data_IF_938054562956
#
_entry.id   IF_938054562956
#
_cell.length_a   1.000
_cell.length_b   1.000
_cell.length_c   1.000
_cell.angle_alpha   90.00
_cell.angle_beta   90.00
_cell.angle_gamma   90.00
#
_symmetry.space_group_name_H-M   'P 1'
#
loop_
_entity.id
_entity.type
_entity.pdbx_description
1 polymer ?
#
# COMPACT_ATOMS: atom_id res chain seq x y z
N UNK A 1 -11.98 -9.04 -12.99
CA UNK A 1 -11.11 -9.67 -12.21
C UNK A 1 -9.76 -9.14 -12.36
N UNK A 2 -9.55 -8.14 -11.34
CA UNK A 2 -7.93 -7.91 -11.20
C UNK A 2 -7.18 -7.92 -10.37
N UNK A 3 -6.28 -8.95 -10.44
CA UNK A 3 -5.66 -9.26 -9.03
C UNK A 3 -4.34 -8.40 -8.72
N UNK A 4 -4.19 -7.66 -9.17
CA UNK A 4 -3.11 -6.55 -8.94
C UNK A 4 -4.05 -5.31 -8.31
N UNK A 5 -4.59 -5.03 -8.45
CA UNK A 5 -6.18 -3.96 -7.48
C UNK A 5 -6.18 -4.97 -6.25
N UNK A 6 -6.62 -6.26 -6.17
CA UNK A 6 -6.94 -6.76 -4.74
C UNK A 6 -5.48 -7.32 -4.21
N UNK A 7 -4.71 -6.90 -4.75
CA UNK A 7 -3.41 -7.27 -4.02
C UNK A 7 -3.50 -6.15 -3.33
N UNK A 8 -3.28 -5.21 -3.96
CA UNK A 8 -3.66 -3.65 -3.17
C UNK A 8 -3.99 -3.33 -2.04
N UNK A 9 -5.25 -3.85 -2.50
CA UNK A 9 -6.51 -4.01 -1.46
C UNK A 9 -6.09 -4.74 -0.17
N UNK A 10 -5.67 -5.73 -0.55
CA UNK A 10 -5.18 -7.12 0.81
C UNK A 10 -4.09 -6.52 1.25
N UNK A 11 -3.24 -5.81 1.08
CA UNK A 11 -2.26 -5.15 1.85
C UNK A 11 -2.90 -3.85 2.69
N UNK A 12 -3.59 -3.11 2.30
CA UNK A 12 -4.34 -2.34 3.17
C UNK A 12 -5.17 -3.43 4.36
N UNK A 13 -6.16 -4.16 4.14
CA UNK A 13 -6.76 -5.42 4.91
C UNK A 13 -5.34 -5.31 6.11
N UNK A 14 -4.20 -6.16 5.74
CA UNK A 14 -3.45 -6.53 6.73
C UNK A 14 -2.61 -5.35 7.37
N UNK A 15 -2.61 -4.16 6.88
CA UNK A 15 -1.78 -3.44 7.98
C UNK A 15 -3.09 -2.76 8.33
N UNK A 16 -4.55 -2.85 8.80
CA UNK A 16 -5.18 -2.88 9.71
C UNK A 16 -5.59 -4.19 10.52
N UNK A 17 -4.72 -5.23 10.38
CA UNK A 17 -5.13 -6.20 11.03
C UNK A 17 -6.17 -6.91 10.97
N UNK A 18 -6.60 -7.06 9.57
CA UNK A 18 -7.78 -7.80 9.36
C UNK A 18 -9.17 -6.63 9.03
N UNK A 19 -10.26 -7.87 9.05
CA UNK A 19 -11.83 -7.37 8.91
C UNK A 19 -12.98 -7.05 10.12
N UNK A 20 -12.46 -7.37 11.13
CA UNK A 20 -13.18 -8.06 12.05
C UNK A 20 -13.69 -6.87 12.17
N UNK A 21 -15.27 -6.90 12.80
CA UNK A 21 -16.21 -8.12 12.81
C UNK A 21 -16.61 -8.63 11.45
N UNK A 22 -16.19 -7.66 10.34
CA UNK A 22 -16.88 -7.43 8.90
C UNK A 22 -15.81 -9.21 8.14
N UNK A 23 -16.38 -9.02 6.86
CA UNK A 23 -15.78 -9.46 5.70
C UNK A 23 -16.02 -9.11 4.75
N UNK A 24 -15.50 -9.53 3.35
CA UNK A 24 -15.73 -9.32 1.85
C UNK A 24 -17.16 -9.97 1.33
N UNK A 25 -18.25 -8.80 1.50
CA UNK A 25 -19.39 -8.77 0.47
C UNK A 25 -18.92 -8.59 -0.72
N UNK A 26 -19.45 -9.75 -1.40
CA UNK A 26 -19.61 -9.37 -2.96
C UNK A 26 -20.88 -8.81 -3.72
N UNK A 27 -20.80 -7.77 -3.15
CA UNK A 27 -21.95 -6.91 -3.68
C UNK A 27 -22.04 -6.57 -5.14
N UNK A 28 -22.35 -7.38 -6.05
CA UNK A 28 -21.68 -7.43 -7.14
C UNK A 28 -23.18 -8.70 -8.01
N UNK A 29 -23.08 -8.04 -9.51
CA UNK A 29 -24.20 -8.98 -10.25
C UNK A 29 -23.39 -9.35 -11.83
N UNK A 30 -23.82 -10.71 -12.01
CA UNK A 30 -23.40 -10.84 -13.49
C UNK A 30 -23.50 -10.18 -14.72
N UNK A 31 -22.73 -9.81 -15.72
CA UNK A 31 -23.05 -9.32 -16.57
C UNK A 31 -24.35 -9.54 -17.21
N UNK A 32 -25.14 -8.25 -18.19
CA UNK A 32 -26.39 -8.37 -18.69
C UNK A 32 -26.41 -9.82 -19.54
N UNK A 33 -25.67 -10.03 -20.16
CA UNK A 33 -25.36 -11.12 -21.59
C UNK A 33 -25.22 -12.35 -20.68
N UNK A 34 -24.63 -12.54 -19.26
CA UNK A 34 -23.73 -14.03 -18.86
C UNK A 34 -25.58 -14.30 -18.66
N UNK A 35 -26.45 -15.23 -18.89
CA UNK A 35 -27.86 -15.37 -19.09
C UNK A 35 -27.82 -17.24 -18.41
N UNK A 36 -26.99 -17.47 -18.30
CA UNK A 36 -26.67 -19.07 -17.67
C UNK A 36 -26.33 -19.19 -16.18
N UNK A 37 -26.95 -20.01 -16.02
CA UNK A 37 -27.34 -20.46 -14.24
C UNK A 37 -25.82 -20.47 -13.36
N UNK A 38 -24.67 -21.36 -14.79
CA UNK A 38 -23.56 -21.39 -14.09
C UNK A 38 -22.55 -20.57 -13.95
N UNK A 39 -23.13 -19.19 -14.78
CA UNK A 39 -22.77 -18.20 -14.83
C UNK A 39 -22.43 -17.32 -13.16
N UNK A 40 -23.25 -17.69 -12.19
CA UNK A 40 -23.59 -17.19 -11.11
C UNK A 40 -22.41 -18.11 -10.35
N UNK A 41 -22.05 -19.02 -10.55
CA UNK A 41 -20.62 -19.90 -9.73
C UNK A 41 -19.19 -19.12 -10.75
N UNK A 42 -19.52 -19.40 -12.36
CA UNK A 42 -18.18 -19.03 -12.58
C UNK A 42 -17.22 -17.13 -12.14
N UNK A 43 -18.73 -16.46 -11.99
CA UNK A 43 -18.50 -15.31 -11.27
C UNK A 43 -18.49 -15.26 -9.60
N UNK A 44 -18.82 -15.85 -9.12
CA UNK A 44 -18.17 -16.04 -7.96
C UNK A 44 -16.74 -16.66 -7.48
N UNK A 45 -16.62 -17.94 -7.86
CA UNK A 45 -15.71 -18.64 -8.03
C UNK A 45 -14.25 -17.69 -8.57
N UNK A 46 -14.42 -16.56 -9.47
CA UNK A 46 -13.40 -16.31 -10.12
C UNK A 46 -13.31 -14.67 -9.17
N UNK A 47 -14.13 -13.81 -8.34
CA UNK A 47 -13.97 -13.08 -7.61
C UNK A 47 -13.56 -13.62 -6.29
N UNK A 48 -13.67 -14.50 -5.55
CA UNK A 48 -13.24 -15.43 -4.15
C UNK A 48 -12.04 -15.83 -4.45
N UNK A 49 -11.50 -16.52 -6.02
CA UNK A 49 -9.95 -16.72 -5.93
C UNK A 49 -9.20 -15.21 -6.52
N UNK A 50 -9.78 -14.38 -7.27
CA UNK A 50 -9.23 -13.04 -7.36
C UNK A 50 -9.05 -12.20 -5.77
N UNK A 51 -9.75 -12.44 -4.96
CA UNK A 51 -9.49 -11.94 -3.44
C UNK A 51 -8.31 -12.76 -2.78
N UNK A 52 -8.16 -14.02 -2.63
CA UNK A 52 -8.01 -14.87 -2.05
C UNK A 52 -6.04 -14.82 -3.02
N UNK A 53 -5.73 -14.89 -4.53
CA UNK A 53 -4.41 -14.86 -4.63
C UNK A 53 -4.24 -13.12 -4.31
N UNK A 54 -4.63 -11.83 -4.35
CA UNK A 54 -4.42 -10.95 -3.67
C UNK A 54 -3.81 -10.90 -2.31
N UNK A 55 -4.99 -11.60 -1.28
CA UNK A 55 -4.07 -11.71 -0.48
C UNK A 55 -3.06 -12.86 -0.17
N UNK A 56 -2.61 -13.54 -0.67
CA UNK A 56 -1.68 -14.15 -0.68
C UNK A 56 -0.31 -13.13 -1.46
N UNK A 57 -0.54 -12.68 -2.62
CA UNK A 57 0.63 -11.87 -2.83
C UNK A 57 0.97 -10.69 -2.13
N UNK A 58 -0.17 -10.22 -1.46
CA UNK A 58 0.57 -8.83 -0.30
C UNK A 58 0.95 -10.04 1.15
N UNK A 59 0.45 -10.86 1.21
CA UNK A 59 1.47 -11.71 2.02
C UNK A 59 2.74 -11.52 1.75
N UNK A 60 3.08 -11.94 0.39
CA UNK A 60 4.48 -11.99 0.12
C UNK A 60 5.34 -10.75 0.35
N UNK A 61 4.44 -9.47 -0.80
CA UNK A 61 5.11 -8.23 -0.16
C UNK A 61 5.61 -7.72 0.69
N UNK A 62 4.91 -8.29 1.78
CA UNK A 62 5.07 -8.15 3.29
C UNK A 62 6.30 -8.64 3.97
N UNK A 63 6.20 -9.84 3.39
CA UNK A 63 7.02 -10.77 4.30
C UNK A 63 8.51 -10.66 3.57
N UNK A 64 8.56 -10.00 2.01
CA UNK A 64 9.82 -9.88 1.80
C UNK A 64 10.32 -8.58 2.18
N UNK A 65 9.47 -7.33 2.25
CA UNK A 65 10.09 -6.05 3.14
C UNK A 65 10.34 -5.24 1.81
N UNK A 66 10.84 -5.80 0.88
CA UNK A 66 11.15 -4.46 -0.32
C UNK A 66 10.76 -2.67 -0.24
N UNK A 67 9.45 -3.00 -0.70
CA UNK A 67 8.39 -1.81 -0.54
C UNK A 67 8.46 -1.10 0.72
N UNK A 68 8.35 -1.54 1.57
CA UNK A 68 8.69 -1.03 3.04
C UNK A 68 9.89 -0.19 3.84
N UNK A 69 10.48 -0.84 2.86
CA UNK A 69 12.40 -0.48 3.17
C UNK A 69 12.20 0.60 1.64
N UNK A 70 11.73 0.52 0.59
CA UNK A 70 11.73 2.05 0.06
C UNK A 70 10.71 3.16 0.59
N UNK A 71 9.72 2.73 0.89
CA UNK A 71 9.41 3.97 2.16
C UNK A 71 9.93 4.24 3.33
N UNK A 72 10.76 3.48 4.18
CA UNK A 72 11.46 3.77 5.01
C UNK A 72 12.40 5.10 4.61
N UNK A 73 13.44 4.64 3.72
CA UNK A 73 14.16 5.24 3.22
C UNK A 73 13.96 6.39 2.75
N UNK A 74 12.46 7.02 2.27
CA UNK A 74 11.94 8.06 1.50
C UNK A 74 11.45 8.90 2.78
N UNK A 75 11.45 8.22 4.26
CA UNK A 75 11.04 9.28 5.57
C UNK A 75 11.74 9.39 6.41
N UNK A 76 13.30 8.61 6.01
CA UNK A 76 14.35 8.67 7.23
C UNK A 76 14.88 10.01 7.82
N UNK A 77 14.53 10.75 7.46
CA UNK A 77 14.74 12.18 7.71
C UNK A 77 13.98 12.55 8.81
N UNK A 78 12.82 12.01 9.34
CA UNK A 78 12.30 12.55 10.11
C UNK A 78 12.35 11.27 11.19
N UNK A 79 13.71 10.14 11.57
CA UNK A 79 14.44 9.44 12.44
C UNK A 79 15.17 10.58 12.62
N UNK A 80 15.17 11.43 12.19
CA UNK A 80 16.72 12.47 13.17
C UNK A 80 16.31 13.06 13.85
N UNK A 81 17.02 13.88 14.63
CA UNK A 81 16.83 14.73 15.99
C UNK A 81 15.96 15.93 15.09
N UNK A 82 16.16 16.54 14.46
CA UNK A 82 15.11 17.97 14.51
C UNK A 82 14.19 16.92 14.07
N UNK A 83 14.04 15.49 13.01
CA UNK A 83 13.08 15.43 12.37
C UNK A 83 11.95 15.08 13.45
N UNK A 84 12.61 13.82 14.16
CA UNK A 84 11.70 13.33 15.28
C UNK A 84 10.93 14.60 16.47
N UNK A 85 11.84 15.48 16.30
CA UNK A 85 11.18 16.76 17.41
C UNK A 85 9.91 17.39 16.42
N UNK A 86 9.95 17.73 14.80
CA UNK A 86 8.95 17.96 14.08
C UNK A 86 7.91 16.94 14.36
N UNK A 87 7.91 15.60 14.09
CA UNK A 87 6.73 14.48 14.35
C UNK A 87 6.44 14.84 15.62
N UNK A 88 6.87 14.77 16.71
CA UNK A 88 6.42 15.19 18.19
C UNK A 88 5.57 16.19 18.33
N UNK A 89 5.98 17.36 17.64
CA UNK A 89 5.31 18.27 17.69
C UNK A 89 5.75 19.30 18.60
N UNK A 90 7.09 19.00 19.17
CA UNK A 90 8.34 20.21 19.78
C UNK A 90 8.93 21.03 18.90
N UNK A 91 9.01 21.09 17.88
CA UNK A 91 9.63 22.03 17.18
C UNK A 91 8.83 23.50 16.90
N UNK A 92 9.48 24.48 17.09
CA UNK A 92 8.63 25.36 17.07
C UNK A 92 9.09 26.26 15.27
N UNK A 93 8.46 27.35 14.91
CA UNK A 93 8.72 28.18 13.79
C UNK A 93 10.20 28.91 13.77
N UNK A 94 10.60 29.31 15.11
CA UNK A 94 11.68 30.04 15.38
C UNK A 94 13.13 28.93 15.54
N UNK A 95 12.69 27.98 15.62
CA UNK A 95 14.10 27.02 14.94
C UNK A 95 14.42 26.14 14.18
N UNK A 96 12.80 25.67 13.51
CA UNK A 96 12.52 25.32 11.92
C UNK A 96 13.15 26.92 10.82
N UNK A 97 12.93 27.82 11.23
CA UNK A 97 13.37 28.81 10.60
C UNK A 97 15.13 28.83 10.27
N UNK A 98 15.67 28.79 11.39
CA UNK A 98 17.19 29.21 11.55
C UNK A 98 17.78 27.82 11.13
N UNK A 99 17.26 26.21 11.20
CA UNK A 99 17.22 25.33 10.16
C UNK A 99 17.45 25.18 8.67
N UNK A 100 16.65 26.08 8.86
CA UNK A 100 16.20 25.88 6.84
C UNK A 100 17.24 27.34 6.53
N UNK A 101 18.10 28.44 6.98
CA UNK A 101 18.73 29.38 6.61
C UNK A 101 19.94 28.43 6.99
N UNK A 102 20.41 27.54 7.68
CA UNK A 102 21.35 26.94 7.87
C UNK A 102 22.09 25.73 6.90
N UNK A 103 20.60 25.03 6.61
CA UNK A 103 20.63 24.30 5.75
C UNK A 103 20.76 24.36 4.05
N UNK A 104 19.98 25.83 3.54
CA UNK A 104 19.87 26.31 2.52
C UNK A 104 18.88 25.11 1.46
N UNK A 105 19.28 25.08 -0.26
CA UNK A 105 18.26 24.63 -0.39
C UNK A 105 18.03 23.39 -0.50
N UNK A 106 16.45 22.10 -0.14
CA UNK A 106 16.59 20.95 0.14
C UNK A 106 16.94 20.06 -1.22
N UNK A 107 17.88 19.18 -1.01
CA UNK A 107 17.77 18.04 -2.08
C UNK A 107 17.17 17.03 -2.51
N UNK A 108 16.39 17.42 -3.46
CA UNK A 108 14.77 16.38 -3.87
C UNK A 108 15.53 14.65 -4.34
N UNK A 109 15.02 13.77 -3.31
CA UNK A 109 15.59 12.88 -3.70
C UNK A 109 14.64 11.85 -4.79
N UNK A 110 15.00 11.05 -5.61
CA UNK A 110 14.01 10.42 -6.42
C UNK A 110 13.30 9.57 -5.81
N UNK A 111 11.99 9.64 -6.10
CA UNK A 111 11.08 8.80 -5.68
C UNK A 111 10.95 7.48 -5.94
N UNK A 112 11.86 7.22 -6.75
CA UNK A 112 11.79 5.89 -7.03
C UNK A 112 10.41 4.36 -7.64
N UNK A 113 9.73 5.47 -8.67
CA UNK A 113 8.57 5.08 -8.63
C UNK A 113 8.20 3.57 -9.57
N UNK A 114 9.11 3.72 -10.77
CA UNK A 114 9.66 2.31 -11.31
C UNK A 114 9.98 1.44 -10.89
N UNK A 115 10.68 1.57 -9.83
CA UNK A 115 11.38 0.74 -9.06
C UNK A 115 10.39 -0.51 -7.87
N UNK A 116 9.55 0.69 -7.61
CA UNK A 116 8.35 0.05 -6.49
C UNK A 116 7.36 -0.71 -7.17
N UNK A 117 7.40 -0.35 -8.64
CA UNK A 117 6.25 -0.93 -9.75
C UNK A 117 6.94 -2.07 -9.85
N UNK A 118 7.92 -2.31 -10.00
CA UNK A 118 8.87 -3.88 -10.79
C UNK A 118 8.74 -4.65 -9.25
N UNK A 119 9.18 -3.94 -8.18
CA UNK A 119 9.09 -4.69 -6.72
C UNK A 119 7.50 -5.59 -6.82
N UNK A 120 6.75 -4.86 -6.80
CA UNK A 120 5.02 -4.95 -6.88
C UNK A 120 4.66 -6.10 -7.90
N UNK A 121 5.20 -5.74 -8.91
CA UNK A 121 4.74 -7.06 -10.40
C UNK A 121 5.74 -8.01 -10.06
N UNK A 122 6.99 -8.33 -9.20
CA UNK A 122 7.34 -9.62 -9.06
C UNK A 122 6.67 -10.26 -8.32
N UNK A 123 5.43 -9.56 -7.81
CA UNK A 123 4.90 -10.41 -6.37
C UNK A 123 3.44 -10.75 -7.15
N UNK A 124 3.33 -10.10 -7.95
CA UNK A 124 1.96 -10.36 -8.32
C UNK A 124 2.10 -12.35 -8.89
#
# INVERSE_FOLDING_TARGET
MDVSEATLVMLSVIKNEGLAPGGFNFDAKLRRESTDVDDLFIAHIGGMDTLARGLRNAAKLIEDGSLNELVRKRYQSFDTEIGAQVEAGKADFETLEKKAMEWGAPKVPSAKQELAEMIFQSAL
#
